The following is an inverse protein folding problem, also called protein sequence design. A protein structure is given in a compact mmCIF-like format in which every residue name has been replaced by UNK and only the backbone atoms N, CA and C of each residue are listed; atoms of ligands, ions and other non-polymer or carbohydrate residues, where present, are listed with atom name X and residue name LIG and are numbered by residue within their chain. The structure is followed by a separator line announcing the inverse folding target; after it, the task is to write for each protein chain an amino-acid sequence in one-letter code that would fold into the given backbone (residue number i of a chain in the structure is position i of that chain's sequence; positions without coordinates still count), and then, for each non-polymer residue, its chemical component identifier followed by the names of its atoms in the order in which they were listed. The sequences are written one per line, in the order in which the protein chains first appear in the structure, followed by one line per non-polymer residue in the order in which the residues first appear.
data_IF_612319679971
#
_entry.id   IF_612319679971
#
_cell.length_a   1.000
_cell.length_b   1.000
_cell.length_c   1.000
_cell.angle_alpha   90.00
_cell.angle_beta   90.00
_cell.angle_gamma   90.00
#
_symmetry.space_group_name_H-M   'P 1'
#
loop_
_entity.id
_entity.type
_entity.pdbx_description
1 polymer ?
#
# COMPACT_ATOMS: atom_id res chain seq x y z
N UNK A 1 -7.24 8.22 61.30
CA UNK A 1 -6.84 9.60 60.39
C UNK A 1 -6.93 9.20 58.95
N UNK A 2 -7.88 9.01 57.82
CA UNK A 2 -7.76 8.66 56.92
C UNK A 2 -7.14 9.53 55.66
N UNK A 3 -6.00 8.88 55.52
CA UNK A 3 -5.76 10.21 53.79
C UNK A 3 -5.23 9.11 52.44
N UNK A 4 -6.36 9.00 51.86
CA UNK A 4 -6.72 7.89 50.46
C UNK A 4 -5.29 8.99 49.59
N UNK A 5 -4.57 8.86 49.70
CA UNK A 5 -4.21 9.14 47.82
C UNK A 5 -4.16 8.54 47.03
N UNK A 6 -5.13 9.66 45.86
CA UNK A 6 -5.87 9.09 44.71
C UNK A 6 -4.23 9.29 43.67
N UNK A 7 -4.38 8.24 43.13
CA UNK A 7 -3.26 8.10 42.12
C UNK A 7 -4.09 7.87 41.02
N UNK A 8 -4.30 9.13 40.33
CA UNK A 8 -5.11 9.62 38.99
C UNK A 8 -4.03 9.23 37.64
N UNK A 9 -4.33 8.04 37.76
CA UNK A 9 -4.08 7.65 35.94
C UNK A 9 -4.29 8.24 35.63
N UNK A 10 -3.31 9.88 34.40
CA UNK A 10 -4.15 10.62 33.64
C UNK A 10 -3.52 9.26 32.06
N UNK A 11 -4.89 8.78 31.39
CA UNK A 11 -4.40 8.33 30.32
C UNK A 11 -4.05 9.44 29.59
N UNK A 12 -2.82 9.41 28.95
CA UNK A 12 -2.49 10.16 27.80
C UNK A 12 -2.71 9.88 26.85
N UNK A 13 -3.74 10.30 25.92
CA UNK A 13 -4.39 10.48 24.55
C UNK A 13 -3.31 10.27 24.00
N UNK A 14 -2.58 9.82 23.46
CA UNK A 14 -1.87 9.63 22.35
C UNK A 14 -2.36 10.11 21.48
N UNK A 15 -3.15 10.48 20.66
CA UNK A 15 -3.55 11.15 19.55
C UNK A 15 -2.92 10.63 18.15
N UNK A 16 -3.43 9.35 17.90
CA UNK A 16 -2.47 9.13 16.28
C UNK A 16 -2.29 10.34 15.25
N UNK A 17 -1.42 10.55 15.30
CA UNK A 17 -1.14 11.01 13.98
C UNK A 17 -1.33 10.35 13.15
N UNK A 18 -2.35 9.50 12.32
CA UNK A 18 -2.57 8.64 10.90
C UNK A 18 -1.60 9.91 9.97
N UNK A 19 -0.83 8.81 9.48
CA UNK A 19 0.14 9.96 8.18
C UNK A 19 -1.44 9.74 7.07
N UNK A 20 -1.30 10.78 6.38
CA UNK A 20 -2.70 11.06 5.46
C UNK A 20 -2.26 10.35 3.75
N UNK A 21 -1.77 9.33 3.96
CA UNK A 21 -0.74 8.54 2.86
C UNK A 21 -1.40 6.83 3.01
N UNK A 22 -2.20 6.45 3.63
CA UNK A 22 -2.49 4.73 3.63
C UNK A 22 -4.13 5.08 2.48
N UNK A 23 -3.74 4.14 1.46
CA UNK A 23 -5.07 4.19 0.69
C UNK A 23 -5.75 3.47 1.57
N UNK A 24 -7.46 3.91 1.58
CA UNK A 24 -8.06 3.32 2.90
C UNK A 24 -8.73 1.78 2.70
N UNK A 25 -9.39 1.59 3.62
CA UNK A 25 -10.10 -0.10 3.10
C UNK A 25 -11.12 -0.05 2.29
N UNK A 26 -11.87 0.93 2.60
CA UNK A 26 -13.17 1.63 0.95
C UNK A 26 -12.78 1.68 -0.27
N UNK A 27 -11.10 2.29 -0.12
CA UNK A 27 -10.77 2.94 -1.52
C UNK A 27 -10.22 1.20 -1.96
N UNK A 28 -9.72 0.37 -1.47
CA UNK A 28 -8.74 -0.96 -2.16
C UNK A 28 -10.01 -1.81 -1.99
N UNK A 29 -11.61 -2.10 -1.21
CA UNK A 29 -12.29 -2.28 -1.82
C UNK A 29 -13.06 -1.98 -3.27
N UNK A 30 -13.04 -0.57 -3.36
CA UNK A 30 -13.50 -0.20 -5.08
C UNK A 30 -12.51 -0.50 -5.90
N UNK A 31 -11.17 -0.66 -5.45
CA UNK A 31 -10.57 -1.11 -6.24
C UNK A 31 -10.20 -2.73 -6.84
N UNK A 32 -10.77 -3.57 -5.55
CA UNK A 32 -10.87 -4.93 -6.34
C UNK A 32 -12.01 -5.37 -6.62
N UNK A 33 -13.35 -4.55 -6.26
CA UNK A 33 -14.60 -4.42 -7.35
C UNK A 33 -14.19 -4.05 -8.66
N UNK A 34 -13.47 -3.41 -9.08
CA UNK A 34 -13.05 -2.61 -10.54
C UNK A 34 -12.12 -3.97 -11.19
N UNK A 35 -11.37 -4.91 -10.55
CA UNK A 35 -10.34 -4.96 -10.84
C UNK A 35 -10.70 -6.50 -11.33
N UNK A 36 -10.86 -6.89 -12.88
CA UNK A 36 -11.11 -8.35 -13.21
C UNK A 36 -10.78 -9.31 -12.86
N UNK A 37 -11.21 -10.52 -12.45
CA UNK A 37 -10.88 -11.67 -12.04
C UNK A 37 -9.89 -12.87 -12.48
N UNK A 38 -9.85 -12.58 -14.06
CA UNK A 38 -8.81 -13.32 -14.73
C UNK A 38 -8.46 -12.34 -15.69
N UNK A 39 -7.14 -12.92 -16.00
CA UNK A 39 -6.22 -12.32 -16.68
C UNK A 39 -6.87 -12.38 -18.55
N UNK A 40 -6.65 -10.89 -18.99
CA UNK A 40 -7.48 -10.77 -20.36
C UNK A 40 -6.94 -12.06 -21.02
N UNK A 41 -5.58 -11.84 -21.08
CA UNK A 41 -4.44 -12.96 -22.02
C UNK A 41 -4.06 -14.31 -21.13
N UNK A 42 -3.77 -15.13 -21.26
CA UNK A 42 -3.27 -16.37 -20.22
C UNK A 42 -1.89 -15.70 -20.66
N UNK A 43 -0.90 -15.62 -19.54
CA UNK A 43 0.56 -15.48 -20.09
C UNK A 43 0.96 -16.86 -20.40
N UNK A 44 2.19 -17.62 -20.93
CA UNK A 44 2.66 -18.08 -21.81
C UNK A 44 3.23 -18.89 -20.20
N UNK A 45 3.72 -18.14 -19.68
CA UNK A 45 4.80 -19.07 -18.58
C UNK A 45 4.79 -17.20 -17.42
N UNK A 46 5.17 -17.87 -15.93
CA UNK A 46 5.35 -17.04 -15.29
C UNK A 46 6.55 -15.53 -15.85
N UNK A 47 5.61 -14.63 -15.00
CA UNK A 47 6.91 -13.60 -15.32
C UNK A 47 6.53 -12.14 -14.13
N UNK A 48 7.51 -11.39 -13.93
CA UNK A 48 7.56 -10.74 -13.16
C UNK A 48 7.94 -9.30 -13.78
N UNK A 49 7.08 -8.35 -12.94
CA UNK A 49 6.90 -7.49 -13.60
C UNK A 49 7.50 -5.93 -12.51
N UNK A 50 8.66 -5.55 -13.01
CA UNK A 50 8.96 -4.40 -11.97
C UNK A 50 8.16 -2.86 -12.21
N UNK A 51 7.75 -2.24 -11.37
CA UNK A 51 7.21 -0.91 -11.06
C UNK A 51 8.13 -0.37 -9.79
N UNK A 52 8.94 0.16 -11.15
CA UNK A 52 9.92 1.17 -10.88
C UNK A 52 9.35 2.79 -10.73
N UNK A 53 8.93 3.46 -9.07
CA UNK A 53 8.74 4.66 -8.71
C UNK A 53 9.69 5.20 -8.38
N UNK A 54 10.40 6.42 -8.58
CA UNK A 54 11.09 7.59 -7.89
C UNK A 54 10.62 9.22 -8.34
N UNK A 55 10.44 9.19 -7.29
CA UNK A 55 10.36 11.14 -7.16
C UNK A 55 11.22 11.94 -6.24
N UNK A 56 11.98 12.68 -7.05
CA UNK A 56 13.08 13.62 -6.14
C UNK A 56 12.67 14.70 -6.04
N UNK A 57 11.36 15.28 -6.29
CA UNK A 57 10.96 16.17 -5.94
C UNK A 57 9.46 16.07 -5.51
N UNK A 58 8.16 16.61 -6.22
CA UNK A 58 6.80 16.05 -5.77
C UNK A 58 6.67 14.80 -6.02
N UNK A 59 5.81 14.67 -4.41
CA UNK A 59 5.69 12.87 -4.41
C UNK A 59 3.92 12.95 -5.25
N UNK A 60 3.37 12.61 -5.90
CA UNK A 60 2.18 12.61 -6.11
C UNK A 60 1.20 11.81 -5.14
N UNK A 61 0.21 12.27 -4.70
CA UNK A 61 -0.68 11.32 -3.38
C UNK A 61 -1.03 10.22 -4.19
N UNK A 62 -1.12 10.17 -5.79
CA UNK A 62 -1.72 8.71 -6.55
C UNK A 62 -0.64 7.46 -6.21
N UNK A 63 0.10 7.46 -6.35
CA UNK A 63 1.16 6.60 -6.65
C UNK A 63 0.73 5.59 -5.53
N UNK A 64 0.39 5.27 -3.83
CA UNK A 64 0.19 4.67 -3.28
C UNK A 64 -1.02 4.02 -3.63
N UNK A 65 -1.88 4.55 -4.48
CA UNK A 65 -3.08 4.04 -5.11
C UNK A 65 -2.81 3.14 -6.63
N UNK A 66 -1.61 3.50 -7.41
CA UNK A 66 -1.62 2.64 -8.65
C UNK A 66 -0.69 1.12 -7.79
N UNK A 67 0.36 1.43 -7.07
CA UNK A 67 0.84 0.26 -6.99
C UNK A 67 0.15 -0.22 -5.70
N UNK A 68 -1.37 -0.19 -4.62
CA UNK A 68 -2.05 -1.03 -4.90
C UNK A 68 -2.76 -1.56 -5.60
N UNK A 69 -2.95 -1.23 -6.85
CA UNK A 69 -3.93 -1.37 -7.84
C UNK A 69 -3.11 -2.66 -8.76
N UNK A 70 -1.87 -2.07 -8.77
CA UNK A 70 -1.29 -3.37 -9.89
C UNK A 70 -0.77 -4.45 -8.75
N UNK A 71 -1.11 -4.57 -7.10
CA UNK A 71 -0.76 -5.59 -6.70
C UNK A 71 -2.18 -6.43 -6.22
N UNK A 72 -3.21 -5.76 -6.59
CA UNK A 72 -4.57 -6.56 -6.26
C UNK A 72 -4.66 -7.26 -7.95
N UNK A 73 -4.17 -6.60 -8.97
CA UNK A 73 -4.18 -7.03 -10.30
C UNK A 73 -3.38 -8.06 -10.50
N UNK A 74 -2.21 -8.22 -9.82
CA UNK A 74 -1.22 -9.87 -10.23
C UNK A 74 -2.56 -10.48 -9.09
N UNK A 75 -2.80 -10.36 -8.02
CA UNK A 75 -3.50 -11.24 -7.14
C UNK A 75 -4.78 -11.92 -7.41
N UNK A 76 -5.22 -10.79 -8.24
CA UNK A 76 -6.76 -11.62 -8.64
C UNK A 76 -6.48 -12.42 -10.21
N UNK A 77 -5.63 -11.65 -10.69
CA UNK A 77 -5.60 -12.12 -12.33
C UNK A 77 -4.58 -13.24 -12.61
N UNK A 78 -3.37 -13.28 -11.67
CA UNK A 78 -2.29 -14.31 -11.50
C UNK A 78 -1.68 -14.04 -13.23
N UNK A 79 -1.52 -12.66 -13.42
CA UNK A 79 -1.30 -12.72 -14.55
C UNK A 79 0.48 -12.34 -14.61
N UNK A 80 1.01 -12.12 -13.48
CA UNK A 80 2.43 -11.29 -13.33
C UNK A 80 2.14 -11.39 -11.78
N UNK A 81 3.99 -11.68 -11.79
CA UNK A 81 3.87 -11.05 -9.99
C UNK A 81 4.64 -9.52 -10.05
N UNK A 82 4.32 -8.89 -8.85
CA UNK A 82 5.24 -7.60 -8.84
C UNK A 82 6.34 -7.32 -8.01
N UNK A 83 6.83 -6.57 -8.73
CA UNK A 83 8.33 -5.75 -7.62
C UNK A 83 8.37 -4.53 -7.47
N UNK A 84 8.16 -3.83 -6.46
CA UNK A 84 8.01 -2.21 -6.68
C UNK A 84 9.74 -2.24 -6.19
N UNK A 85 10.07 -0.76 -6.65
CA UNK A 85 11.48 -0.72 -6.48
C UNK A 85 11.67 0.75 -6.79
N UNK A 86 12.36 1.45 -5.95
CA UNK A 86 12.72 3.54 -5.61
C UNK A 86 14.39 3.29 -6.11
N UNK A 87 14.73 2.15 -6.19
CA UNK A 87 16.29 2.27 -6.18
C UNK A 87 16.88 2.25 -7.32
N UNK A 88 17.63 2.98 -8.04
CA UNK A 88 18.58 3.01 -9.44
C UNK A 88 19.21 1.46 -10.03
N UNK A 89 19.61 0.95 -8.82
CA UNK A 89 20.07 -0.26 -9.05
C UNK A 89 19.72 -1.32 -9.72
N UNK A 90 18.01 -1.32 -9.78
CA UNK A 90 17.17 -2.48 -10.58
C UNK A 90 17.72 -2.33 -11.75
N UNK A 91 18.21 -1.06 -12.54
CA UNK A 91 18.55 -0.88 -14.01
C UNK A 91 20.21 -1.29 -13.61
N UNK A 92 21.04 -1.31 -12.88
CA UNK A 92 22.31 -2.16 -13.18
C UNK A 92 22.71 -3.49 -13.99
N UNK A 93 23.21 -3.22 -14.72
CA UNK A 93 23.59 -4.95 -15.66
C UNK A 93 24.27 -6.13 -14.50
#
# INVERSE_FOLDING_TARGET
MRIRRHFTLAAGLLAMVLPALAVTNEEIAKMRQAMPDKPVVQPERPRRMLVFSLCKGFNHSSIPYWAKALDIMAEKTGAFAVEHSTDMSVFTP
#
